data_IF_012003602999
#
_entry.id   IF_012003602999
#
_cell.length_a   1.000
_cell.length_b   1.000
_cell.length_c   1.000
_cell.angle_alpha   90.00
_cell.angle_beta   90.00
_cell.angle_gamma   90.00
#
_symmetry.space_group_name_H-M   'P 1'
#
loop_
_entity.id
_entity.type
_entity.pdbx_description
1 polymer ?
#
# COMPACT_ATOMS: atom_id res chain seq x y z
N UNK A 1 -29.90 6.85 5.77
CA UNK A 1 -29.22 5.68 6.17
C UNK A 1 -27.88 6.21 6.13
N UNK A 2 -27.24 6.64 7.39
CA UNK A 2 -26.10 6.80 7.38
C UNK A 2 -24.99 6.60 6.38
N UNK A 3 -23.89 6.93 5.56
CA UNK A 3 -22.76 6.56 5.07
C UNK A 3 -21.63 7.18 5.89
N UNK A 4 -20.99 6.35 5.65
CA UNK A 4 -19.50 6.90 5.49
C UNK A 4 -18.35 6.60 4.64
N UNK A 5 -17.69 7.54 4.64
CA UNK A 5 -16.76 7.10 3.32
C UNK A 5 -15.48 7.19 3.82
N UNK A 6 -14.27 6.48 2.99
CA UNK A 6 -13.47 5.51 3.41
C UNK A 6 -12.54 6.02 2.10
N UNK A 7 -10.94 6.07 2.20
CA UNK A 7 -9.85 6.28 1.29
C UNK A 7 -8.75 5.59 1.83
N UNK A 8 -8.23 4.44 0.58
CA UNK A 8 -7.27 3.35 1.33
C UNK A 8 -6.11 3.51 0.00
N UNK A 9 -5.14 3.37 1.01
CA UNK A 9 -3.87 3.46 -0.51
C UNK A 9 -2.91 2.16 -0.28
N UNK A 10 -3.04 1.18 -1.07
CA UNK A 10 -1.92 -0.03 -1.11
C UNK A 10 -0.87 0.09 -2.30
N UNK A 11 0.21 -0.05 -1.97
CA UNK A 11 1.01 -0.22 -2.84
C UNK A 11 1.31 -1.39 -4.01
N UNK A 12 1.67 -1.61 -5.09
CA UNK A 12 1.52 -2.26 -6.15
C UNK A 12 1.26 -2.10 -7.51
N UNK A 13 1.51 -2.58 -8.28
CA UNK A 13 1.34 -1.59 -10.03
C UNK A 13 0.06 -2.79 -10.18
N UNK A 14 -0.28 -3.57 -9.91
CA UNK A 14 -1.75 -4.68 -10.66
C UNK A 14 -2.28 -4.26 -9.54
N UNK A 15 -3.31 -3.95 -9.86
CA UNK A 15 -5.05 -3.68 -9.35
C UNK A 15 -5.54 -4.53 -8.60
N UNK A 16 -5.89 -5.45 -9.19
CA UNK A 16 -6.30 -6.74 -8.46
C UNK A 16 -5.66 -7.67 -7.58
N UNK A 17 -4.10 -7.69 -7.54
CA UNK A 17 -3.19 -8.01 -5.95
C UNK A 17 -3.52 -6.94 -5.00
N UNK A 18 -3.08 -5.37 -5.84
CA UNK A 18 -3.27 -4.32 -4.20
C UNK A 18 -4.84 -4.28 -3.72
N UNK A 19 -5.55 -4.88 -4.30
CA UNK A 19 -7.21 -4.63 -4.11
C UNK A 19 -7.12 -5.87 -3.03
N UNK A 20 -6.93 -7.26 -3.02
CA UNK A 20 -7.49 -8.08 -2.62
C UNK A 20 -6.18 -7.94 -1.06
N UNK A 21 -5.10 -7.01 -1.58
CA UNK A 21 -3.89 -7.01 -0.46
C UNK A 21 -4.53 -5.59 0.45
N UNK A 22 -4.98 -4.78 0.28
CA UNK A 22 -6.09 -3.63 0.99
C UNK A 22 -7.14 -4.30 1.36
N UNK A 23 -8.21 -5.13 0.93
CA UNK A 23 -8.90 -5.35 2.09
C UNK A 23 -8.88 -6.89 2.70
N UNK A 24 -7.84 -7.51 2.67
CA UNK A 24 -7.50 -8.69 3.71
C UNK A 24 -7.02 -7.11 5.48
N UNK A 25 -5.92 -6.26 4.93
CA UNK A 25 -5.59 -5.52 6.11
C UNK A 25 -6.82 -4.63 6.32
N UNK A 26 -7.87 -4.27 5.57
CA UNK A 26 -9.06 -4.13 6.00
C UNK A 26 -9.38 -4.33 6.65
N UNK A 27 -9.92 -5.81 6.37
CA UNK A 27 -10.65 -6.96 7.38
C UNK A 27 -9.67 -7.47 8.77
N UNK A 28 -8.36 -7.18 8.39
CA UNK A 28 -7.80 -7.89 9.47
C UNK A 28 -8.05 -6.38 10.60
N UNK A 29 -7.90 -5.82 10.52
CA UNK A 29 -8.05 -4.48 11.31
C UNK A 29 -9.65 -4.30 11.69
N UNK A 30 -10.40 -4.13 10.96
CA UNK A 30 -11.92 -4.47 11.38
C UNK A 30 -12.24 -5.90 12.46
N UNK A 31 -11.37 -6.66 12.35
CA UNK A 31 -11.21 -7.65 13.39
C UNK A 31 -10.53 -7.59 14.67
N UNK A 32 -9.68 -6.82 14.49
CA UNK A 32 -8.70 -6.05 15.83
C UNK A 32 -8.79 -5.40 16.76
N UNK A 33 -10.21 -4.61 16.45
CA UNK A 33 -10.66 -3.33 17.09
C UNK A 33 -11.89 -4.22 17.44
N UNK A 34 -12.03 -5.40 18.56
CA UNK A 34 -12.72 -5.96 19.19
C UNK A 34 -13.86 -4.93 20.37
N UNK A 35 -13.72 -3.51 20.72
CA UNK A 35 -14.37 -2.71 20.90
C UNK A 35 -15.09 -1.50 20.57
N UNK A 36 -15.23 -1.20 19.16
CA UNK A 36 -15.50 -0.38 18.36
C UNK A 36 -15.68 -0.69 17.27
N UNK A 37 -17.30 0.29 17.11
CA UNK A 37 -18.03 -0.88 15.81
C UNK A 37 -17.31 -0.77 14.42
N UNK A 38 -17.33 -1.68 13.96
CA UNK A 38 -16.55 -2.02 13.00
C UNK A 38 -16.57 -0.89 11.91
N UNK A 39 -15.02 -0.51 11.20
CA UNK A 39 -14.86 0.49 10.59
C UNK A 39 -15.17 -0.24 9.06
N UNK A 40 -16.59 0.20 8.82
CA UNK A 40 -17.08 -0.55 7.22
C UNK A 40 -16.05 0.42 6.43
N UNK A 41 -15.53 -0.36 5.71
CA UNK A 41 -14.24 0.00 4.40
C UNK A 41 -14.34 -0.46 3.61
N UNK A 42 -12.83 -0.66 3.03
CA UNK A 42 -12.80 -1.38 1.97
C UNK A 42 -13.06 -2.93 1.86
N UNK A 43 -12.96 -3.49 3.44
CA UNK A 43 -13.82 -4.87 3.77
C UNK A 43 -14.94 -5.31 3.33
N UNK A 44 -16.12 -4.42 3.11
CA UNK A 44 -17.44 -4.59 2.49
C UNK A 44 -17.33 -4.21 1.32
N UNK A 45 -16.62 -4.11 0.48
CA UNK A 45 -16.74 -3.70 -1.07
C UNK A 45 -16.37 -5.13 -2.07
N UNK A 46 -17.61 -5.48 -3.05
CA UNK A 46 -17.51 -6.88 -3.27
C UNK A 46 -16.45 -7.09 -4.55
N UNK A 47 -15.91 -5.53 -5.04
CA UNK A 47 -15.35 -5.25 -5.97
C UNK A 47 -14.33 -3.92 -6.30
N UNK A 48 -13.83 -3.39 -7.40
CA UNK A 48 -13.14 -2.16 -7.65
C UNK A 48 -13.96 -1.63 -8.88
N UNK A 49 -13.49 -0.78 -9.45
CA UNK A 49 -13.72 0.00 -10.63
C UNK A 49 -12.83 0.87 -10.84
N UNK A 50 -11.48 1.22 -12.03
CA UNK A 50 -10.35 1.65 -12.25
C UNK A 50 -11.19 3.05 -12.68
N UNK A 51 -11.02 4.10 -12.43
CA UNK A 51 -11.55 5.92 -12.36
C UNK A 51 -10.54 6.72 -13.48
N UNK A 52 -9.17 6.21 -13.41
CA UNK A 52 -8.47 6.82 -14.25
C UNK A 52 -7.32 6.11 -15.29
N UNK A 53 -7.07 5.84 -16.28
CA UNK A 53 -5.82 5.48 -17.31
C UNK A 53 -4.59 5.80 -17.06
N UNK A 54 -4.22 6.83 -16.26
CA UNK A 54 -2.64 7.62 -16.15
C UNK A 54 -2.82 7.28 -13.84
N UNK A 55 -1.80 7.57 -13.50
CA UNK A 55 -1.28 7.75 -12.54
C UNK A 55 -1.38 8.86 -12.76
N UNK A 56 -2.35 9.47 -11.13
CA UNK A 56 -2.16 10.62 -10.55
C UNK A 56 -1.76 11.17 -9.31
N UNK A 57 -0.70 11.97 -8.96
CA UNK A 57 -0.24 12.33 -7.99
C UNK A 57 -1.10 12.27 -6.35
N UNK A 58 -0.71 11.75 -5.33
CA UNK A 58 -1.94 11.57 -4.29
C UNK A 58 -2.79 12.67 -3.69
N UNK A 59 -2.50 13.85 -3.96
CA UNK A 59 -3.24 15.23 -3.86
C UNK A 59 -3.78 14.99 -4.75
N UNK A 60 -4.14 15.27 -5.84
CA UNK A 60 -4.51 14.96 -7.43
C UNK A 60 -5.90 13.84 -6.95
N UNK A 61 -5.47 12.66 -6.82
CA UNK A 61 -5.83 11.33 -6.31
C UNK A 61 -7.11 11.39 -5.43
N UNK A 62 -6.84 11.96 -4.60
CA UNK A 62 -7.49 12.22 -3.55
C UNK A 62 -8.58 13.53 -3.98
N UNK A 63 -8.45 14.57 -4.47
CA UNK A 63 -9.22 15.55 -4.88
C UNK A 63 -10.38 14.93 -5.45
N UNK A 64 -10.23 14.31 -6.83
CA UNK A 64 -10.71 13.28 -7.57
C UNK A 64 -11.70 12.46 -6.51
N UNK A 65 -11.32 11.42 -6.08
CA UNK A 65 -11.75 10.92 -5.14
C UNK A 65 -13.32 11.43 -4.43
N UNK A 66 -12.77 12.68 -4.52
CA UNK A 66 -13.45 13.31 -2.82
C UNK A 66 -15.00 14.07 -4.15
N UNK A 67 -14.62 13.99 -5.49
CA UNK A 67 -15.53 14.44 -6.27
C UNK A 67 -16.37 13.49 -6.76
N UNK A 68 -15.85 11.85 -6.85
CA UNK A 68 -16.60 10.97 -7.42
C UNK A 68 -17.61 10.58 -6.32
N UNK A 69 -17.14 10.28 -4.80
CA UNK A 69 -17.55 9.86 -3.70
C UNK A 69 -19.15 10.56 -4.11
N UNK A 70 -19.16 11.60 -4.33
CA UNK A 70 -20.93 12.23 -4.35
C UNK A 70 -21.52 11.57 -5.96
N UNK A 71 -21.02 10.58 -6.23
CA UNK A 71 -21.92 10.07 -7.80
C UNK A 71 -21.90 8.62 -7.51
N UNK A 72 -23.13 8.83 -7.83
CA UNK A 72 -22.92 6.94 -8.41
C UNK A 72 -21.73 6.05 -9.10
N UNK A 73 -21.56 5.00 -9.16
CA UNK A 73 -21.52 4.07 -8.25
C UNK A 73 -20.82 4.46 -6.89
N UNK A 74 -19.73 5.37 -6.81
CA UNK A 74 -18.72 4.95 -5.42
C UNK A 74 -19.61 5.53 -4.17
N UNK A 75 -20.58 6.54 -4.35
CA UNK A 75 -21.27 6.73 -3.16
C UNK A 75 -22.16 6.00 -2.46
N UNK A 76 -22.92 5.12 -3.61
CA UNK A 76 -23.66 3.44 -3.05
C UNK A 76 -22.72 2.95 -1.88
N UNK A 77 -23.09 2.93 -0.81
CA UNK A 77 -22.87 1.65 0.07
C UNK A 77 -22.17 0.09 -0.39
N UNK A 78 -23.73 0.08 -1.54
CA UNK A 78 -23.09 -1.38 -2.01
C UNK A 78 -22.87 -1.62 -3.36
N UNK A 79 -22.43 -0.46 -3.76
CA UNK A 79 -21.31 0.29 -5.49
C UNK A 79 -20.14 -0.80 -5.02
N UNK A 80 -19.41 -0.65 -5.87
CA UNK A 80 -17.63 -1.23 -6.32
C UNK A 80 -17.43 0.36 -5.31
N UNK A 81 -15.94 -0.27 -5.04
CA UNK A 81 -14.94 0.92 -4.49
C UNK A 81 -14.61 1.70 -5.84
N UNK A 82 -13.98 2.69 -5.82
CA UNK A 82 -13.64 3.14 -6.98
C UNK A 82 -11.92 3.05 -6.27
N UNK A 83 -11.14 3.07 -7.69
CA UNK A 83 -10.13 2.59 -7.88
C UNK A 83 -8.84 3.61 -9.07
N UNK A 84 -7.94 4.54 -7.72
CA UNK A 84 -7.52 5.62 -8.81
C UNK A 84 -5.82 5.03 -8.80
N UNK A 85 -5.29 4.90 -9.82
CA UNK A 85 -3.76 5.17 -10.08
C UNK A 85 -2.68 6.05 -9.41
N UNK A 86 -1.85 5.87 -8.76
CA UNK A 86 -0.77 6.71 -7.97
C UNK A 86 0.36 6.41 -8.10
N UNK A 87 0.91 7.99 -8.28
CA UNK A 87 2.35 8.06 -8.86
C UNK A 87 2.65 9.22 -6.50
N UNK A 88 3.98 8.65 -6.64
CA UNK A 88 4.56 9.38 -5.68
C UNK A 88 3.86 8.91 -4.04
N UNK A 89 3.04 7.38 -4.29
CA UNK A 89 2.85 7.15 -2.76
C UNK A 89 3.96 6.21 -1.96
N UNK A 90 3.87 5.83 -1.03
CA UNK A 90 4.44 5.07 -0.31
C UNK A 90 4.65 3.82 -0.67
N UNK A 91 5.98 2.91 -1.49
CA UNK A 91 5.86 1.95 -2.01
C UNK A 91 7.30 0.97 -0.89
N UNK A 92 6.84 -0.32 -0.55
CA UNK A 92 7.96 -0.58 0.08
C UNK A 92 8.48 -1.56 -1.24
N UNK A 93 10.51 -1.42 -0.70
CA UNK A 93 11.59 -2.38 -1.63
C UNK A 93 11.98 -3.46 -0.74
N UNK A 94 12.04 -4.34 -1.07
CA UNK A 94 12.32 -5.29 -0.74
C UNK A 94 13.91 -5.75 -1.31
N UNK A 95 14.82 -5.82 -0.41
CA UNK A 95 16.35 -5.77 -0.47
C UNK A 95 16.60 -6.96 0.34
N UNK A 96 17.05 -7.84 -0.59
CA UNK A 96 17.66 -9.06 -0.35
C UNK A 96 19.11 -8.82 0.76
N UNK A 97 19.65 -9.80 2.00
CA UNK A 97 20.52 -9.28 2.45
C UNK A 97 21.50 -10.50 2.50
N UNK A 98 22.48 -10.72 2.09
CA UNK A 98 23.65 -11.79 2.63
C UNK A 98 23.92 -11.72 4.16
N UNK A 99 24.54 -13.33 4.46
CA UNK A 99 24.69 -12.97 6.16
C UNK A 99 25.61 -12.66 6.63
N UNK A 100 26.44 -11.41 5.69
CA UNK A 100 27.58 -10.86 5.78
C UNK A 100 27.00 -9.56 6.08
N UNK A 101 26.07 -9.16 5.11
CA UNK A 101 25.18 -7.71 5.42
C UNK A 101 23.92 -7.68 6.15
N UNK A 102 24.03 -9.04 6.69
CA UNK A 102 23.21 -8.17 8.31
C UNK A 102 23.48 -8.34 9.15
N UNK A 103 24.64 -8.10 9.27
CA UNK A 103 25.34 -7.08 11.07
C UNK A 103 26.00 -6.00 10.65
N UNK A 104 26.07 -5.45 9.41
CA UNK A 104 26.11 -3.67 8.46
C UNK A 104 25.47 -4.21 7.10
N UNK A 105 23.93 -4.03 6.99
CA UNK A 105 23.29 -3.26 6.00
C UNK A 105 23.21 -2.39 5.13
N UNK A 106 23.84 -0.95 5.80
CA UNK A 106 24.06 -0.20 4.95
C UNK A 106 24.57 0.44 3.79
N UNK A 107 25.77 -0.50 3.28
CA UNK A 107 26.31 -0.49 2.34
C UNK A 107 25.55 -0.76 1.27
N UNK A 108 24.81 -2.37 1.45
CA UNK A 108 23.63 -3.13 0.85
C UNK A 108 23.17 -2.37 0.49
N UNK A 109 22.11 -1.85 1.52
CA UNK A 109 20.73 -1.07 1.02
C UNK A 109 20.67 -0.09 0.02
N UNK A 110 22.13 1.02 0.61
CA UNK A 110 22.32 2.21 -0.23
C UNK A 110 22.66 1.88 -1.91
N UNK A 111 23.56 0.59 -2.08
CA UNK A 111 23.65 0.50 -3.03
C UNK A 111 23.13 0.00 -3.96
N UNK A 112 21.79 -0.42 -3.44
CA UNK A 112 20.71 -1.30 -3.63
C UNK A 112 19.49 -0.20 -4.53
N UNK A 113 19.36 0.65 -3.27
CA UNK A 113 18.90 1.82 -3.72
C UNK A 113 18.63 2.59 -4.86
N UNK A 114 20.49 2.96 -5.03
CA UNK A 114 21.08 3.53 -5.78
C UNK A 114 20.81 3.33 -7.44
N UNK A 115 20.11 1.75 -7.50
CA UNK A 115 19.87 1.48 -8.54
C UNK A 115 18.14 1.26 -9.33
N UNK A 116 17.55 1.22 -7.92
CA UNK A 116 15.79 1.42 -7.89
C UNK A 116 15.17 2.86 -8.03
N UNK A 117 15.96 3.65 -6.88
CA UNK A 117 15.37 4.70 -6.96
C UNK A 117 14.95 6.08 -8.41
N UNK A 118 13.82 6.61 -8.41
CA UNK A 118 13.90 6.93 -9.72
C UNK A 118 13.77 8.31 -9.10
N UNK A 119 13.77 9.52 -10.34
CA UNK A 119 14.08 10.99 -9.69
C UNK A 119 12.75 11.64 -8.83
N UNK A 120 13.34 12.29 -8.41
CA UNK A 120 12.08 12.57 -6.85
C UNK A 120 12.20 11.79 -5.82
N UNK A 121 12.00 10.67 -6.18
CA UNK A 121 12.20 9.56 -4.77
C UNK A 121 12.82 9.58 -3.63
N UNK A 122 12.45 9.36 -2.37
CA UNK A 122 13.30 9.32 -1.25
C UNK A 122 13.02 8.25 -0.47
N UNK A 123 13.84 8.18 0.16
CA UNK A 123 13.80 7.10 1.62
C UNK A 123 12.65 7.51 2.21
N UNK A 124 11.51 7.36 2.96
CA UNK A 124 11.35 7.77 3.83
C UNK A 124 11.08 7.39 5.12
N UNK A 125 10.98 5.51 5.42
CA UNK A 125 11.84 4.85 6.52
C UNK A 125 12.51 3.20 5.81
N UNK A 126 13.70 2.88 6.57
CA UNK A 126 13.75 1.51 6.47
C UNK A 126 13.87 0.75 7.97
N UNK A 127 12.83 -0.33 7.50
CA UNK A 127 12.73 -1.42 8.88
C UNK A 127 13.59 -2.80 8.30
N UNK A 128 14.55 -3.09 8.81
CA UNK A 128 15.68 -4.23 8.50
C UNK A 128 14.31 -5.16 9.06
N UNK A 129 13.76 -5.85 8.76
CA UNK A 129 12.90 -7.14 8.94
C UNK A 129 13.94 -8.34 9.03
N UNK A 130 15.02 -8.71 10.09
CA UNK A 130 15.51 -10.14 9.50
C UNK A 130 15.13 -11.17 10.05
N UNK A 131 14.32 -11.42 8.29
CA UNK A 131 13.76 -12.97 7.84
C UNK A 131 15.00 -14.05 8.65
N UNK A 132 15.64 -14.03 9.98
CA UNK A 132 16.69 -15.53 9.93
C UNK A 132 16.82 -16.48 9.64
N UNK A 133 16.71 -16.50 7.87
CA UNK A 133 17.07 -18.35 8.09
C UNK A 133 18.35 -18.67 8.64
N UNK A 134 17.93 -19.25 9.77
CA UNK A 134 19.12 -20.01 10.18
C UNK A 134 19.51 -20.81 9.50
N UNK A 135 20.84 -21.43 9.24
CA UNK A 135 21.29 -22.81 8.89
C UNK A 135 21.51 -23.70 9.92
N UNK A 136 21.75 -25.08 10.05
CA UNK A 136 21.63 -26.18 10.89
C UNK A 136 22.27 -26.08 12.18
N UNK A 137 23.07 -25.05 12.04
CA UNK A 137 24.37 -24.68 13.17
C UNK A 137 23.98 -23.20 14.14
N UNK A 138 22.31 -22.60 13.52
CA UNK A 138 22.41 -21.86 13.74
C UNK A 138 22.96 -19.83 13.79
N UNK A 139 23.44 -20.14 12.78
CA UNK A 139 24.38 -19.26 12.22
C UNK A 139 23.17 -18.58 11.12
N UNK A 140 23.13 -17.00 10.90
CA UNK A 140 22.15 -16.31 9.32
C UNK A 140 23.10 -17.06 8.61
N UNK A 141 21.81 -17.46 7.65
CA UNK A 141 21.89 -17.23 5.79
C UNK A 141 21.56 -16.54 5.27
N UNK A 142 20.48 -15.45 5.53
CA UNK A 142 20.18 -14.30 4.65
C UNK A 142 19.26 -13.56 5.33
N UNK A 143 18.87 -12.76 4.84
CA UNK A 143 17.60 -11.67 5.25
C UNK A 143 17.27 -10.37 4.53
N UNK A 144 16.39 -9.77 4.84
CA UNK A 144 15.62 -9.01 3.79
C UNK A 144 15.01 -7.63 4.89
N UNK A 145 15.78 -6.19 4.13
CA UNK A 145 15.29 -5.21 4.29
C UNK A 145 14.16 -4.65 3.42
N UNK A 146 13.02 -4.15 4.18
CA UNK A 146 12.15 -3.57 3.95
C UNK A 146 12.30 -1.88 4.16
N UNK A 147 12.94 -1.41 2.92
CA UNK A 147 12.59 0.01 2.90
C UNK A 147 12.08 0.87 2.21
N UNK A 148 10.97 1.52 2.97
CA UNK A 148 9.81 2.81 2.54
C UNK A 148 10.15 3.88 1.76
N UNK A 149 9.70 3.84 0.61
CA UNK A 149 10.25 5.24 -0.46
C UNK A 149 8.69 6.12 -0.60
N UNK A 150 8.89 7.35 -0.89
CA UNK A 150 8.27 7.86 -1.45
C UNK A 150 8.75 9.15 -2.64
N UNK A 151 7.01 9.64 -2.97
CA UNK A 151 7.63 10.91 -4.18
C UNK A 151 8.32 10.44 -5.56
N UNK A 152 8.02 9.08 -6.09
CA UNK A 152 8.48 8.29 -7.12
C UNK A 152 7.55 8.91 -8.40
N UNK A 153 8.12 9.26 -9.41
CA UNK A 153 7.70 9.80 -10.61
C UNK A 153 6.82 8.81 -11.59
N UNK A 154 6.82 7.52 -11.10
CA UNK A 154 6.33 6.10 -11.56
C UNK A 154 5.01 5.47 -10.55
N UNK A 155 4.25 4.92 -11.35
CA UNK A 155 2.74 4.04 -10.87
C UNK A 155 3.22 3.32 -9.70
N UNK A 156 3.03 3.92 -8.55
CA UNK A 156 3.64 2.93 -7.28
C UNK A 156 2.22 2.41 -6.40
N UNK A 157 0.89 2.16 -6.70
CA UNK A 157 -0.27 2.22 -6.03
C UNK A 157 -1.39 2.17 -6.51
N UNK A 158 -2.16 1.62 -5.68
CA UNK A 158 -3.36 2.24 -6.42
C UNK A 158 -4.62 2.92 -4.73
N UNK A 159 -4.94 4.21 -4.85
CA UNK A 159 -6.29 4.91 -4.25
C UNK A 159 -7.31 4.13 -4.12
N UNK A 160 -7.99 3.47 -3.12
CA UNK A 160 -9.15 2.54 -3.30
C UNK A 160 -9.91 3.97 -2.49
N UNK A 161 -11.54 4.39 -3.06
CA UNK A 161 -12.26 5.04 -2.48
C UNK A 161 -13.90 4.15 -2.72
N UNK A 162 -14.54 4.91 -1.21
CA UNK A 162 -15.66 4.66 -1.42
C UNK A 162 -16.92 4.85 -0.54
N UNK A 163 -18.02 4.69 -0.69
CA UNK A 163 -18.99 4.88 0.85
C UNK A 163 -19.41 3.07 1.60
N UNK A 164 -19.88 3.50 2.62
CA UNK A 164 -20.18 2.14 3.07
C UNK A 164 -21.47 2.81 4.30
N UNK A 165 -22.22 1.34 4.37
CA UNK A 165 -23.31 1.48 5.17
C UNK A 165 -22.61 1.89 7.17
N UNK A 166 -23.17 2.88 7.42
CA UNK A 166 -22.70 2.55 9.39
C UNK A 166 -23.64 1.96 9.88
#
# INVERSE_FOLDING_TARGET
>A
MRTRTFHVFQDGRDAASAFVAAHAVSVHDSKAERSWPRRHTLADKPNYQVVSDYPLPMDRALSLSWHLLRQEPFGDPRGPAGAIPVTGGRRALLIDLSAEACDNPTNVITNELSKRLTKGEKVADAIIKPSWVLDENGKVRYGTAVVHTIGASVHTGWLFFGSVAR
#
